data_IF_957338532038
#
_entry.id   IF_957338532038
#
_cell.length_a   1.000
_cell.length_b   1.000
_cell.length_c   1.000
_cell.angle_alpha   90.00
_cell.angle_beta   90.00
_cell.angle_gamma   90.00
#
_symmetry.space_group_name_H-M   'P 1'
#
loop_
_entity.id
_entity.type
_entity.pdbx_description
1 polymer ?
#
# COMPACT_ATOMS: atom_id res chain seq x y z
N UNK A 1 -18.38 4.58 -10.26
CA UNK A 1 -17.33 4.65 -9.69
C UNK A 1 -17.39 3.24 -9.16
N UNK A 2 -16.18 2.17 -8.26
CA UNK A 2 -16.26 1.77 -7.67
C UNK A 2 -16.58 1.38 -6.11
N UNK A 3 -17.27 1.02 -5.48
CA UNK A 3 -17.51 1.77 -3.87
C UNK A 3 -16.18 1.63 -2.55
N UNK A 4 -15.38 2.52 -2.56
CA UNK A 4 -14.08 2.79 -1.98
C UNK A 4 -14.56 1.80 -0.47
N UNK A 5 -15.53 2.36 0.23
CA UNK A 5 -16.14 1.87 1.54
C UNK A 5 -16.53 -0.01 1.64
N UNK A 6 -17.21 -0.08 0.52
CA UNK A 6 -17.35 -1.52 0.18
C UNK A 6 -16.00 -2.31 -0.07
N UNK A 7 -14.83 -2.11 -0.92
CA UNK A 7 -13.75 -2.64 -0.61
C UNK A 7 -12.72 -3.04 0.78
N UNK A 8 -12.96 -1.52 1.39
CA UNK A 8 -12.26 -1.53 2.58
C UNK A 8 -13.22 -2.48 3.78
N UNK A 9 -14.48 -2.20 3.65
CA UNK A 9 -15.29 -3.15 4.62
C UNK A 9 -14.88 -4.76 4.75
N UNK A 10 -14.55 -5.51 3.27
CA UNK A 10 -14.12 -6.49 2.84
C UNK A 10 -12.50 -6.10 3.51
N UNK A 11 -11.49 -5.77 3.13
CA UNK A 11 -9.89 -5.62 3.82
C UNK A 11 -10.34 -5.79 5.39
N UNK A 12 -11.18 -5.33 5.71
CA UNK A 12 -10.91 -4.79 7.55
C UNK A 12 -11.56 -6.23 7.90
N UNK A 13 -13.05 -7.08 7.31
CA UNK A 13 -12.86 -8.08 7.70
C UNK A 13 -11.67 -9.42 7.49
N UNK A 14 -10.77 -9.37 6.38
CA UNK A 14 -10.10 -9.88 6.68
C UNK A 14 -8.81 -9.78 7.53
N UNK A 15 -8.06 -8.66 7.45
CA UNK A 15 -7.09 -7.89 8.66
C UNK A 15 -7.85 -8.28 10.00
N UNK A 16 -8.87 -8.00 10.32
CA UNK A 16 -9.30 -8.71 12.40
C UNK A 16 -9.39 -10.09 11.93
N UNK A 17 -9.77 -11.06 10.95
CA UNK A 17 -9.89 -12.31 10.98
C UNK A 17 -8.14 -12.82 11.29
N UNK A 18 -7.25 -11.70 11.11
CA UNK A 18 -6.06 -12.67 11.04
C UNK A 18 -5.25 -11.73 12.13
N UNK A 19 -5.50 -11.27 13.21
CA UNK A 19 -4.92 -9.81 13.93
C UNK A 19 -3.75 -9.50 14.09
N UNK A 20 -3.09 -11.13 14.20
CA UNK A 20 -1.33 -11.53 14.87
C UNK A 20 -0.27 -11.07 13.34
N UNK A 21 -1.17 -11.00 12.16
CA UNK A 21 -0.45 -11.63 11.03
C UNK A 21 0.28 -10.39 10.62
N UNK A 22 1.51 -10.18 9.92
CA UNK A 22 1.95 -8.92 8.85
C UNK A 22 1.11 -8.64 7.76
N UNK A 23 0.39 -7.95 7.82
CA UNK A 23 0.12 -7.20 6.53
C UNK A 23 0.67 -6.24 5.42
N UNK A 24 0.47 -6.78 4.29
CA UNK A 24 1.18 -5.60 3.34
C UNK A 24 0.31 -5.76 2.33
N UNK A 25 -0.41 -4.55 2.52
CA UNK A 25 -1.41 -3.62 1.25
C UNK A 25 -0.93 -2.94 -0.21
N UNK A 26 -0.69 -3.24 -1.14
CA UNK A 26 -0.29 -2.36 -2.13
C UNK A 26 -0.76 -2.51 -3.24
N UNK A 27 -1.51 -1.08 -3.76
CA UNK A 27 -2.38 -0.76 -5.15
C UNK A 27 -2.82 0.42 -4.99
N UNK A 28 -3.39 0.58 -6.27
CA UNK A 28 -4.32 2.14 -6.35
C UNK A 28 -5.85 1.92 -5.78
N UNK A 29 -5.64 3.14 -4.79
CA UNK A 29 -6.93 3.39 -3.79
C UNK A 29 -7.72 4.32 -4.63
N UNK A 30 -7.10 5.11 -5.18
CA UNK A 30 -7.71 6.75 -6.22
C UNK A 30 -8.22 7.68 -5.11
N UNK A 31 -7.25 7.69 -4.09
CA UNK A 31 -7.41 8.26 -3.07
C UNK A 31 -6.60 9.63 -2.67
N UNK A 32 -6.83 10.61 -2.44
CA UNK A 32 -6.02 11.83 -2.22
C UNK A 32 -5.57 12.36 -1.01
N UNK A 33 -4.70 12.55 -0.34
CA UNK A 33 -4.30 13.05 1.32
C UNK A 33 -2.65 14.03 0.83
N UNK A 34 -2.43 14.98 1.98
CA UNK A 34 -1.63 15.41 2.13
C UNK A 34 -0.54 14.78 2.95
N UNK A 35 -1.05 13.15 3.76
CA UNK A 35 -0.55 12.45 4.57
C UNK A 35 0.57 11.86 3.60
N UNK A 36 0.29 11.65 2.66
CA UNK A 36 0.69 10.67 1.49
C UNK A 36 1.00 11.53 0.09
N UNK A 37 0.83 12.41 -0.08
CA UNK A 37 1.07 13.20 -1.55
C UNK A 37 1.21 14.73 -1.51
N UNK A 38 1.15 15.43 -2.44
CA UNK A 38 1.56 16.91 -2.62
C UNK A 38 -0.38 17.42 -3.19
N UNK A 39 -1.34 16.79 -2.32
CA UNK A 39 -2.91 16.75 -3.18
C UNK A 39 -3.46 17.10 -1.70
N UNK A 40 -4.53 18.16 -1.85
CA UNK A 40 -5.72 18.02 -0.90
C UNK A 40 -6.34 16.95 -0.35
N UNK A 41 -6.56 16.28 0.62
CA UNK A 41 -7.35 15.66 1.21
C UNK A 41 -8.83 15.68 0.15
N UNK A 42 -9.46 14.23 -0.15
CA UNK A 42 -10.58 14.03 -0.71
C UNK A 42 -11.66 13.58 0.17
N UNK A 43 -12.57 12.84 -0.20
CA UNK A 43 -13.49 12.05 1.05
C UNK A 43 -12.79 10.58 0.90
N UNK A 44 -12.27 10.05 -0.01
CA UNK A 44 -11.74 9.22 -0.03
C UNK A 44 -10.58 9.27 0.29
N UNK A 45 -9.77 9.75 0.64
CA UNK A 45 -8.45 9.84 1.38
C UNK A 45 -8.80 10.15 2.88
N UNK A 46 -9.83 10.99 3.20
CA UNK A 46 -10.70 10.85 5.04
C UNK A 46 -11.06 9.45 5.23
N UNK A 47 -11.84 8.60 4.18
CA UNK A 47 -12.15 7.22 4.76
C UNK A 47 -11.25 6.30 4.64
N UNK A 48 -10.40 6.62 3.76
CA UNK A 48 -8.75 5.83 3.80
C UNK A 48 -7.75 5.88 5.13
N UNK A 49 -7.89 6.92 5.68
CA UNK A 49 -7.60 7.44 6.64
C UNK A 49 -8.20 7.06 7.93
N UNK A 50 -9.48 7.11 7.70
CA UNK A 50 -10.34 6.23 9.52
C UNK A 50 -10.04 4.96 9.14
N UNK A 51 -10.08 4.47 8.04
CA UNK A 51 -9.43 2.75 7.70
C UNK A 51 -8.29 2.65 8.34
N UNK A 52 -7.58 3.01 8.21
CA UNK A 52 -5.77 3.14 8.69
C UNK A 52 -5.60 3.18 9.93
N UNK A 53 -5.98 4.57 10.50
CA UNK A 53 -6.32 4.34 11.56
C UNK A 53 -7.04 3.71 12.95
N UNK A 54 -8.01 2.86 12.47
CA UNK A 54 -9.32 2.34 13.26
C UNK A 54 -8.35 0.61 13.11
N UNK A 55 -7.22 0.42 12.39
CA UNK A 55 -7.31 -1.04 12.75
C UNK A 55 -5.34 -1.10 12.94
N UNK A 56 -5.18 0.19 13.03
CA UNK A 56 -3.69 0.36 13.34
C UNK A 56 -2.80 0.11 12.69
N UNK A 57 -2.92 0.53 11.21
CA UNK A 57 -2.04 0.21 9.75
C UNK A 57 -1.36 1.78 9.27
N UNK A 58 -0.07 1.45 9.20
CA UNK A 58 0.98 2.22 8.75
C UNK A 58 0.92 2.69 7.07
N UNK A 59 0.90 3.87 6.82
CA UNK A 59 0.65 4.07 5.33
C UNK A 59 2.63 4.46 5.06
N UNK A 60 3.08 3.99 4.43
CA UNK A 60 4.54 3.99 4.01
C UNK A 60 5.11 4.88 3.28
N UNK A 61 4.11 5.49 2.25
CA UNK A 61 4.22 6.70 1.19
C UNK A 61 4.74 8.02 2.10
N UNK A 62 5.86 8.55 1.50
CA UNK A 62 6.10 9.63 1.68
C UNK A 62 5.79 11.09 0.55
N UNK A 63 5.33 11.80 1.31
CA UNK A 63 4.55 13.48 0.60
C UNK A 63 5.85 13.57 -0.41
N UNK A 64 6.88 13.57 -0.66
CA UNK A 64 8.34 13.88 -0.94
C UNK A 64 8.89 13.31 -1.98
N UNK A 65 7.99 12.16 -2.30
CA UNK A 65 7.97 10.80 -3.18
C UNK A 65 7.87 12.00 -4.21
N UNK A 66 8.47 11.23 -5.86
CA UNK A 66 7.34 11.39 -7.04
C UNK A 66 5.97 10.59 -6.82
N UNK A 67 5.07 11.40 -7.60
CA UNK A 67 3.70 11.00 -7.79
C UNK A 67 3.84 9.48 -8.55
N UNK A 68 2.61 8.68 -8.26
CA UNK A 68 2.70 7.46 -8.26
C UNK A 68 1.64 7.15 -9.82
N UNK A 69 1.43 8.47 -10.02
CA UNK A 69 0.66 8.61 -11.37
C UNK A 69 0.74 10.03 -11.94
N UNK A 70 1.44 10.11 -13.28
CA UNK A 70 1.73 11.23 -13.96
C UNK A 70 1.21 11.34 -15.42
N UNK A 71 0.43 11.96 -15.95
CA UNK A 71 0.03 11.85 -17.34
C UNK A 71 -0.23 13.27 -17.61
N UNK A 72 -0.75 13.32 -19.24
CA UNK A 72 -0.74 14.41 -19.96
C UNK A 72 -1.66 15.53 -18.81
N UNK A 73 -2.87 14.77 -18.10
CA UNK A 73 -3.84 15.51 -17.41
C UNK A 73 -3.37 15.95 -16.00
N UNK A 74 -2.12 15.64 -15.16
CA UNK A 74 -1.45 15.79 -14.08
C UNK A 74 -1.34 14.52 -13.31
N UNK A 75 -0.67 15.15 -12.22
CA UNK A 75 -0.27 13.98 -11.30
C UNK A 75 -0.61 13.83 -10.17
N UNK A 76 -0.73 12.04 -9.22
CA UNK A 76 -1.38 12.03 -8.20
C UNK A 76 -0.27 11.07 -7.60
N UNK A 77 -0.79 10.64 -6.27
CA UNK A 77 -0.45 9.81 -5.66
C UNK A 77 -1.16 9.33 -4.97
N UNK A 78 -1.44 8.23 -5.80
CA UNK A 78 -3.20 7.14 -5.90
C UNK A 78 -2.66 5.87 -5.51
N UNK A 79 -1.52 5.54 -5.35
CA UNK A 79 -0.65 4.04 -4.98
C UNK A 79 -0.11 3.94 -4.18
N UNK A 80 -0.73 3.08 -2.85
CA UNK A 80 -0.23 3.51 -1.59
C UNK A 80 0.33 1.86 -1.73
N UNK A 81 1.16 1.75 -0.67
CA UNK A 81 2.07 0.80 0.06
C UNK A 81 1.45 0.93 1.86
N UNK A 82 0.73 0.38 2.30
CA UNK A 82 0.11 -0.05 3.81
C UNK A 82 0.47 -0.93 4.32
N UNK A 83 1.09 -0.69 5.70
CA UNK A 83 1.33 -2.36 6.33
C UNK A 83 0.32 -2.37 7.56
N UNK A 84 1.01 -3.83 8.34
CA UNK A 84 0.43 -3.86 9.77
C UNK A 84 1.32 -5.01 10.61
N UNK A 85 1.82 -5.00 11.57
CA UNK A 85 3.11 -5.39 12.61
C UNK A 85 4.15 -5.72 11.33
N UNK A 86 4.74 -4.97 10.56
CA UNK A 86 5.51 -4.96 9.70
C UNK A 86 6.61 -4.70 10.48
N UNK A 87 7.79 -5.51 11.50
CA UNK A 87 8.89 -5.03 12.01
C UNK A 87 10.11 -5.31 10.63
N UNK A 88 11.02 -3.90 10.89
CA UNK A 88 12.20 -3.79 10.36
C UNK A 88 11.71 -2.36 9.39
N UNK A 89 13.03 -2.46 8.32
CA UNK A 89 13.04 -1.59 7.55
C UNK A 89 12.39 -1.03 6.30
N UNK A 90 11.48 -0.52 5.97
CA UNK A 90 10.97 -0.23 4.60
C UNK A 90 11.46 0.33 3.74
N UNK A 91 12.26 0.79 2.89
CA UNK A 91 12.07 1.19 1.39
C UNK A 91 11.26 1.44 0.29
N UNK A 92 10.55 2.82 0.32
CA UNK A 92 9.82 2.60 -1.27
C UNK A 92 10.34 3.81 -1.81
N UNK A 93 10.38 3.19 -3.08
CA UNK A 93 10.76 4.17 -4.55
C UNK A 93 10.23 3.81 -5.27
N UNK A 94 9.41 5.04 -6.42
CA UNK A 94 8.74 5.17 -7.34
C UNK A 94 9.97 5.63 -8.34
N UNK A 95 9.82 4.39 -9.77
CA UNK A 95 10.36 4.32 -10.78
C UNK A 95 9.43 3.95 -11.89
N UNK A 96 9.98 5.31 -12.71
CA UNK A 96 9.09 5.33 -13.82
C UNK A 96 8.92 4.83 -15.25
N UNK A 97 7.95 4.04 -15.48
CA UNK A 97 7.83 3.31 -16.39
C UNK A 97 6.43 3.42 -17.67
N UNK A 98 5.21 4.45 -17.16
CA UNK A 98 4.23 4.28 -17.86
C UNK A 98 3.63 5.29 -17.29
N UNK A 99 2.01 5.96 -17.30
CA UNK A 99 1.12 6.75 -16.76
C UNK A 99 1.36 6.32 -15.29
N UNK A 100 1.07 5.31 -14.87
CA UNK A 100 1.02 4.79 -13.72
C UNK A 100 2.54 4.62 -13.21
N UNK A 101 3.45 5.40 -12.45
CA UNK A 101 4.71 4.81 -12.39
C UNK A 101 4.57 3.55 -11.01
N UNK A 102 5.97 2.88 -11.05
CA UNK A 102 5.97 1.62 -10.10
C UNK A 102 6.29 2.04 -8.90
N UNK A 103 5.78 0.93 -7.86
CA UNK A 103 6.31 1.14 -6.70
C UNK A 103 7.35 0.07 -6.31
N UNK A 104 8.55 0.40 -5.68
CA UNK A 104 9.56 -1.04 -5.50
C UNK A 104 9.43 -0.57 -4.28
N UNK A 105 9.31 -2.01 -3.75
CA UNK A 105 8.88 -1.94 -2.38
C UNK A 105 10.42 -2.95 -1.86
N UNK A 106 11.42 -2.30 -1.00
CA UNK A 106 12.17 -3.22 0.15
C UNK A 106 11.80 -3.20 1.04
N UNK A 107 12.06 -4.72 1.37
CA UNK A 107 11.80 -4.64 3.03
C UNK A 107 12.75 -5.42 3.74
N UNK A 108 13.32 -4.76 4.84
CA UNK A 108 14.60 -5.72 5.27
C UNK A 108 13.94 -5.74 6.76
N UNK A 109 13.82 -7.21 7.42
CA UNK A 109 13.32 -7.23 8.44
C UNK A 109 14.46 -7.38 9.61
N UNK A 110 14.19 -6.98 11.04
CA UNK A 110 15.11 -6.65 11.81
C UNK A 110 15.26 -7.75 12.84
N UNK A 111 14.76 -8.92 12.53
CA UNK A 111 14.85 -10.59 13.13
C UNK A 111 14.55 -11.56 12.05
N UNK A 112 15.45 -12.31 11.81
CA UNK A 112 15.68 -13.16 10.93
C UNK A 112 14.28 -14.37 10.72
N UNK A 113 13.48 -13.72 10.71
CA UNK A 113 12.29 -14.63 10.93
C UNK A 113 12.18 -16.18 9.65
N UNK A 114 12.53 -17.57 10.66
CA UNK A 114 12.63 -18.53 9.84
C UNK A 114 11.85 -19.05 8.76
N UNK A 115 10.66 -18.50 8.62
CA UNK A 115 9.53 -18.70 7.50
C UNK A 115 8.21 -17.96 7.61
N UNK A 116 8.02 -17.17 6.36
CA UNK A 116 6.87 -16.54 5.85
C UNK A 116 5.82 -17.79 5.53
N UNK A 117 5.36 -17.73 6.94
CA UNK A 117 4.44 -19.38 6.32
C UNK A 117 3.08 -19.28 6.02
N UNK A 118 2.47 -18.03 5.64
CA UNK A 118 1.62 -18.10 4.76
C UNK A 118 1.41 -16.60 3.57
N UNK A 119 1.85 -16.47 2.57
CA UNK A 119 1.44 -14.89 2.01
C UNK A 119 0.11 -14.99 1.03
N UNK A 120 -0.97 -14.47 1.80
CA UNK A 120 -2.09 -14.53 1.42
C UNK A 120 -2.12 -13.10 0.01
N UNK A 121 -1.85 -13.93 -1.31
CA UNK A 121 -1.85 -12.72 -2.47
C UNK A 121 -2.69 -12.58 -2.75
N UNK A 122 -3.62 -11.41 -2.68
CA UNK A 122 -5.20 -10.76 -3.10
C UNK A 122 -4.64 -10.01 -4.04
N UNK A 123 -4.44 -10.09 -5.76
CA UNK A 123 -4.11 -9.53 -6.56
C UNK A 123 -5.69 -9.67 -7.59
N UNK A 124 -6.45 -8.28 -7.21
CA UNK A 124 -6.67 -8.22 -8.43
C UNK A 124 -6.73 -7.13 -9.55
N UNK A 125 -5.49 -7.50 -9.61
CA UNK A 125 -4.52 -6.72 -11.05
C UNK A 125 -3.65 -7.74 -11.15
N UNK A 126 -3.30 -7.34 -12.61
CA UNK A 126 -2.74 -8.68 -13.83
C UNK A 126 -0.93 -7.99 -14.10
N UNK A 127 -0.82 -7.22 -12.71
CA UNK A 127 0.59 -6.10 -13.09
C UNK A 127 1.58 -6.24 -11.88
N UNK A 128 0.77 -7.13 -10.87
CA UNK A 128 2.08 -7.34 -9.90
C UNK A 128 2.85 -8.49 -10.34
N UNK A 129 4.33 -8.43 -10.48
CA UNK A 129 4.93 -9.64 -10.22
C UNK A 129 5.88 -9.73 -8.76
N UNK A 130 5.14 -10.31 -7.99
CA UNK A 130 5.48 -10.88 -6.42
C UNK A 130 7.31 -11.79 -6.78
N UNK A 131 8.21 -10.94 -7.40
CA UNK A 131 9.61 -11.84 -7.33
C UNK A 131 10.15 -11.72 -5.79
N UNK A 132 9.20 -13.57 -5.49
CA UNK A 132 10.30 -14.12 -4.30
C UNK A 132 11.95 -14.38 -4.53
N UNK A 133 12.27 -13.07 -3.78
CA UNK A 133 13.76 -13.28 -3.02
C UNK A 133 13.94 -14.15 -1.80
N UNK A 134 13.68 -15.32 -2.37
CA UNK A 134 14.34 -15.99 -0.84
C UNK A 134 15.56 -16.01 -1.07
N UNK A 135 16.12 -15.21 -0.44
CA UNK A 135 17.58 -15.39 0.13
C UNK A 135 17.56 -16.95 0.98
N UNK A 136 18.08 -17.79 0.78
CA UNK A 136 18.25 -18.69 1.51
C UNK A 136 19.53 -19.03 2.50
#
# INVERSE_FOLDING_TARGET
>A
MENLQQHLSTLQAWIEKFPNYQVILLGDFNAKSYIWGKRNTDERGNQLLHFCISLDLSIENNPEMLPTFDSTKGQSWIDLLITKNLDGHIKLEVISNSDHNLLQVTWTPELFYPKISKILAITQSNWLTIKKNILL
#
